data_IF_219883736203
#
_entry.id   IF_219883736203
#
_cell.length_a   1.000
_cell.length_b   1.000
_cell.length_c   1.000
_cell.angle_alpha   90.00
_cell.angle_beta   90.00
_cell.angle_gamma   90.00
#
_symmetry.space_group_name_H-M   'P 1'
#
loop_
_entity.id
_entity.type
_entity.pdbx_description
1 polymer ?
#
# COMPACT_ATOMS: atom_id res chain seq x y z
N UNK A 1 -22.52 3.20 -3.60
CA UNK A 1 -21.38 3.94 -2.61
C UNK A 1 -20.49 2.65 -2.17
N UNK A 2 -19.27 2.43 -2.66
CA UNK A 2 -18.16 1.82 -2.08
C UNK A 2 -17.43 2.03 -1.28
N UNK A 3 -18.18 1.36 0.03
CA UNK A 3 -17.38 1.52 1.17
C UNK A 3 -16.05 1.11 1.06
N UNK A 4 -14.74 1.63 0.71
CA UNK A 4 -13.38 1.65 0.48
C UNK A 4 -13.00 0.88 2.02
N UNK A 5 -12.53 -0.06 1.81
CA UNK A 5 -11.78 -1.04 2.76
C UNK A 5 -10.69 -0.30 3.10
N UNK A 6 -11.08 0.12 5.27
CA UNK A 6 -10.06 1.27 5.13
C UNK A 6 -8.94 -0.23 5.40
N UNK A 7 -8.17 0.05 5.70
CA UNK A 7 -7.06 -1.20 6.01
C UNK A 7 -6.53 -0.14 7.58
N UNK A 8 -6.41 -0.97 8.79
CA UNK A 8 -6.40 -1.25 10.05
C UNK A 8 -5.07 -0.22 10.39
N UNK A 9 -4.56 -0.09 10.10
CA UNK A 9 -3.25 1.11 10.48
C UNK A 9 -3.72 2.12 10.99
N UNK A 10 -5.45 2.69 9.76
CA UNK A 10 -5.62 4.26 9.77
C UNK A 10 -6.88 4.49 10.87
N UNK A 11 -7.49 2.99 11.93
CA UNK A 11 -8.82 3.36 12.14
C UNK A 11 -8.38 2.37 13.79
N UNK A 12 -7.23 1.23 13.45
CA UNK A 12 -6.78 0.41 14.45
C UNK A 12 -6.94 1.43 15.95
N UNK A 13 -6.43 2.64 15.73
CA UNK A 13 -6.38 3.70 16.71
C UNK A 13 -7.34 4.59 16.56
N UNK A 14 -8.60 3.64 17.23
CA UNK A 14 -9.99 5.34 17.36
C UNK A 14 -9.27 6.42 17.32
N UNK A 15 -9.74 7.51 16.14
CA UNK A 15 -9.28 8.71 16.23
C UNK A 15 -9.02 9.21 17.68
N UNK A 16 -9.55 8.92 18.96
CA UNK A 16 -9.46 9.41 20.18
C UNK A 16 -8.02 9.20 20.57
N UNK A 17 -7.30 8.63 20.57
CA UNK A 17 -5.75 8.50 21.32
C UNK A 17 -4.71 9.36 20.50
N UNK A 18 -5.27 9.72 18.83
CA UNK A 18 -4.52 10.18 18.35
C UNK A 18 -4.13 12.03 18.59
N UNK A 19 -3.87 12.41 19.53
CA UNK A 19 -3.28 13.90 19.61
C UNK A 19 -2.55 14.78 18.85
N UNK A 20 -2.03 15.57 19.18
CA UNK A 20 -1.05 16.31 17.70
C UNK A 20 0.25 15.99 18.18
N UNK A 21 0.16 15.48 19.23
CA UNK A 21 1.70 14.66 19.04
C UNK A 21 1.94 13.33 18.20
N UNK A 22 0.71 13.14 18.12
CA UNK A 22 0.75 11.25 16.99
C UNK A 22 0.89 11.81 15.14
N UNK A 23 0.31 13.03 15.30
CA UNK A 23 0.72 13.67 13.93
C UNK A 23 1.75 13.73 13.81
N UNK A 24 2.54 14.74 14.66
CA UNK A 24 3.63 14.80 14.24
C UNK A 24 4.76 14.16 14.31
N UNK A 25 4.77 12.88 14.70
CA UNK A 25 5.53 11.97 14.65
C UNK A 25 5.43 10.82 13.04
N UNK A 26 4.02 10.95 12.89
CA UNK A 26 3.83 10.65 11.55
C UNK A 26 4.60 11.30 10.54
N UNK A 27 4.36 12.58 10.75
CA UNK A 27 5.27 13.43 9.93
C UNK A 27 6.52 13.41 9.58
N UNK A 28 7.25 13.36 10.99
CA UNK A 28 8.79 12.93 11.03
C UNK A 28 8.87 11.98 10.19
N UNK A 29 8.81 10.83 10.26
CA UNK A 29 8.52 9.85 9.55
C UNK A 29 8.15 9.63 8.14
N UNK A 30 7.53 10.06 7.76
CA UNK A 30 6.84 10.61 6.46
C UNK A 30 6.85 9.50 4.97
N UNK A 31 8.88 10.30 5.27
CA UNK A 31 9.80 9.57 3.78
C UNK A 31 9.54 8.35 4.11
N UNK A 32 9.57 7.53 5.22
CA UNK A 32 10.06 6.26 5.88
C UNK A 32 8.27 5.43 5.61
N UNK A 33 7.05 6.31 5.99
CA UNK A 33 5.75 5.76 5.89
C UNK A 33 5.59 5.23 4.29
N UNK A 34 5.99 6.60 3.74
CA UNK A 34 5.50 6.57 2.08
C UNK A 34 5.86 5.24 1.32
N UNK A 35 6.87 4.54 1.60
CA UNK A 35 6.88 3.43 0.29
C UNK A 35 5.71 2.44 0.91
N UNK A 36 5.75 2.07 2.33
CA UNK A 36 4.74 1.16 2.85
C UNK A 36 3.31 1.46 2.39
N UNK A 37 2.75 2.76 2.46
CA UNK A 37 1.49 3.25 1.75
C UNK A 37 1.38 2.97 0.15
N UNK A 38 2.65 3.07 -0.39
CA UNK A 38 2.91 2.45 -2.27
C UNK A 38 2.44 1.27 -2.17
N UNK A 39 3.43 0.44 -1.38
CA UNK A 39 3.08 -0.86 -1.67
C UNK A 39 1.47 -1.43 -1.07
N UNK A 40 0.97 -0.82 0.26
CA UNK A 40 -0.44 -1.16 0.79
C UNK A 40 -1.60 -0.88 -0.32
N UNK A 41 -1.70 0.46 -0.94
CA UNK A 41 -2.69 1.39 -1.63
C UNK A 41 -2.40 1.33 -2.46
N UNK A 42 -1.39 0.87 -3.42
CA UNK A 42 -1.52 1.22 -4.93
C UNK A 42 -1.04 -0.22 -5.51
N UNK A 43 0.18 -1.29 -5.18
CA UNK A 43 0.43 -2.29 -5.28
C UNK A 43 -0.57 -3.66 -5.06
N UNK A 44 -0.58 -3.96 -3.26
CA UNK A 44 -1.52 -4.91 -2.84
C UNK A 44 -3.36 -4.67 -3.07
N UNK A 45 -3.65 -3.49 -2.93
CA UNK A 45 -4.87 -3.61 -3.68
C UNK A 45 -5.54 -3.53 -4.68
N UNK A 46 -4.80 -4.13 -6.01
CA UNK A 46 -4.98 -4.41 -7.08
C UNK A 46 -4.85 -5.79 -7.49
N UNK A 47 -4.26 -6.70 -6.78
CA UNK A 47 -4.12 -8.04 -6.46
C UNK A 47 -5.59 -8.82 -6.48
N UNK A 48 -5.20 -9.26 -7.88
CA UNK A 48 -6.28 -10.68 -8.47
C UNK A 48 -5.34 -12.18 -8.32
N UNK A 49 -6.30 -13.26 -8.25
CA UNK A 49 -6.02 -14.28 -8.65
C UNK A 49 -4.96 -14.41 -9.92
N UNK A 50 -3.96 -15.28 -10.12
CA UNK A 50 -3.42 -15.33 -11.51
C UNK A 50 -4.51 -15.52 -12.93
N UNK A 51 -5.41 -16.48 -11.96
CA UNK A 51 -6.79 -17.00 -12.97
C UNK A 51 -7.63 -15.49 -13.52
N UNK A 52 -7.66 -15.11 -12.90
CA UNK A 52 -8.35 -13.81 -12.92
C UNK A 52 -7.75 -12.63 -13.59
N UNK A 53 -6.46 -12.95 -13.38
CA UNK A 53 -5.55 -11.30 -14.23
C UNK A 53 -5.34 -12.09 -15.53
N UNK A 54 -5.69 -13.41 -15.82
CA UNK A 54 -5.70 -13.96 -17.65
C UNK A 54 -7.08 -13.42 -18.37
N UNK A 55 -7.93 -12.65 -17.30
CA UNK A 55 -9.13 -12.32 -18.11
C UNK A 55 -8.75 -10.87 -18.63
N UNK A 56 -9.87 -10.26 -19.52
CA UNK A 56 -9.86 -8.94 -19.72
C UNK A 56 -10.63 -8.29 -18.98
N UNK A 57 -11.74 -8.91 -18.25
CA UNK A 57 -12.12 -7.40 -17.27
C UNK A 57 -11.30 -7.27 -16.11
N UNK A 58 -10.53 -8.05 -15.60
CA UNK A 58 -9.92 -7.80 -14.71
C UNK A 58 -8.43 -7.07 -15.08
N UNK A 59 -8.16 -7.22 -15.65
CA UNK A 59 -7.14 -6.56 -16.43
C UNK A 59 -7.56 -5.07 -16.49
N UNK A 60 -8.66 -4.79 -17.49
CA UNK A 60 -9.24 -3.41 -17.97
C UNK A 60 -9.40 -2.41 -16.68
N UNK A 61 -9.23 -3.16 -15.49
CA UNK A 61 -9.56 -2.77 -14.34
C UNK A 61 -8.13 -2.64 -13.68
N UNK A 62 -7.09 -2.37 -13.97
CA UNK A 62 -6.28 -2.48 -13.43
C UNK A 62 -5.39 -3.14 -11.97
N UNK A 63 -6.17 -4.59 -12.95
CA UNK A 63 -5.70 -5.23 -11.13
C UNK A 63 -4.86 -6.24 -12.13
N UNK A 64 -3.77 -7.10 -11.36
CA UNK A 64 -2.47 -8.08 -11.81
C UNK A 64 -2.26 -8.69 -11.07
N UNK A 65 -2.21 -10.40 -11.30
CA UNK A 65 -1.10 -11.23 -10.47
C UNK A 65 -0.20 -11.42 -10.21
N UNK A 66 0.16 -12.28 -9.50
CA UNK A 66 1.71 -12.49 -8.75
C UNK A 66 2.99 -11.62 -9.07
N UNK A 67 2.84 -12.25 -11.06
CA UNK A 67 3.98 -11.72 -11.50
C UNK A 67 4.29 -10.49 -11.71
N UNK A 68 3.32 -9.76 -11.67
CA UNK A 68 3.17 -7.93 -11.52
C UNK A 68 3.70 -7.66 -10.92
N UNK A 69 2.83 -8.30 -9.30
CA UNK A 69 3.02 -7.71 -8.22
C UNK A 69 4.71 -7.61 -7.23
N UNK A 70 5.06 -8.91 -7.91
CA UNK A 70 6.71 -8.69 -7.23
C UNK A 70 7.23 -8.19 -8.20
N UNK A 71 7.20 -7.39 -9.68
CA UNK A 71 7.69 -6.69 -10.55
C UNK A 71 7.49 -5.17 -10.11
N UNK A 72 6.15 -4.71 -9.40
CA UNK A 72 5.92 -4.03 -8.88
C UNK A 72 6.79 -3.67 -7.12
N UNK A 73 6.84 -4.60 -6.70
CA UNK A 73 7.51 -4.46 -5.30
C UNK A 73 8.97 -4.48 -5.66
N UNK A 74 9.55 -4.67 -6.08
CA UNK A 74 10.87 -4.89 -6.21
C UNK A 74 11.44 -3.09 -6.93
N UNK A 75 10.34 -2.64 -8.07
CA UNK A 75 10.47 -1.16 -8.68
C UNK A 75 10.14 -0.21 -7.21
N UNK A 76 9.64 -0.62 -6.33
CA UNK A 76 9.36 -0.04 -4.47
C UNK A 76 10.82 -0.06 -4.16
N UNK A 77 10.96 -1.57 -3.70
CA UNK A 77 12.07 -1.46 -2.78
C UNK A 77 13.63 -1.42 -3.74
N UNK A 78 13.90 -1.31 -4.94
CA UNK A 78 15.22 -0.23 -5.61
C UNK A 78 15.28 1.05 -5.34
N UNK A 79 13.92 1.56 -4.99
CA UNK A 79 13.30 3.52 -4.46
C UNK A 79 13.88 3.20 -3.12
N UNK A 80 14.07 2.34 -2.31
CA UNK A 80 14.51 2.67 -1.10
C UNK A 80 15.80 3.18 -1.01
N UNK A 81 16.08 4.04 0.35
CA UNK A 81 17.29 4.33 0.49
C UNK A 81 18.02 2.99 1.57
N UNK A 82 18.90 2.11 1.03
CA UNK A 82 19.85 1.70 1.54
C UNK A 82 19.90 1.94 3.04
N UNK A 83 19.58 1.01 4.33
CA UNK A 83 19.55 1.39 4.97
C UNK A 83 20.97 1.15 6.18
N UNK A 84 21.89 1.75 6.63
CA UNK A 84 22.99 1.80 7.61
C UNK A 84 22.05 1.24 9.08
N UNK A 85 22.80 0.15 8.86
CA UNK A 85 22.11 -0.80 10.05
C UNK A 85 22.56 -0.18 11.28
#
# INVERSE_FOLDING_TARGET
MRQLRQLLWSYALDGHEAGQASGAVLAKYSQHIAPHRTVAEDILAKVCSDADAATEAYRSSGRFGSAEVVVQLKLVAAGLPGGEA
#
